data_IF_128262026702
#
_entry.id   IF_128262026702
#
_cell.length_a   1.000
_cell.length_b   1.000
_cell.length_c   1.000
_cell.angle_alpha   90.00
_cell.angle_beta   90.00
_cell.angle_gamma   90.00
#
_symmetry.space_group_name_H-M   'P 1'
#
loop_
_entity.id
_entity.type
_entity.pdbx_description
1 polymer ?
#
# COMPACT_ATOMS: atom_id res chain seq x y z
N UNK A 1 7.45 -11.36 17.28
CA UNK A 1 6.00 -11.66 16.84
C UNK A 1 5.77 -10.81 15.76
N UNK A 2 4.68 -11.53 14.63
CA UNK A 2 4.67 -11.40 13.35
C UNK A 2 3.40 -10.08 13.99
N UNK A 3 3.20 -8.75 13.02
CA UNK A 3 2.51 -7.94 13.42
C UNK A 3 1.71 -8.25 11.78
N UNK A 4 0.49 -8.24 12.43
CA UNK A 4 -0.36 -8.17 10.77
C UNK A 4 -1.43 -6.55 10.98
N UNK A 5 -1.11 -6.31 10.01
CA UNK A 5 -1.76 -4.55 9.65
C UNK A 5 -3.38 -5.41 8.65
N UNK A 6 -4.25 -4.39 9.05
CA UNK A 6 -5.08 -4.39 8.22
C UNK A 6 -5.35 -3.56 6.71
N UNK A 7 -6.16 -4.19 6.08
CA UNK A 7 -5.81 -3.16 4.64
C UNK A 7 -5.79 -1.65 4.84
N UNK A 8 -6.95 -0.89 5.46
CA UNK A 8 -6.51 0.64 5.73
C UNK A 8 -5.37 0.72 7.40
N UNK A 9 -4.91 0.03 7.45
CA UNK A 9 -3.53 0.16 8.54
C UNK A 9 -2.11 0.35 7.72
N UNK A 10 -1.98 -1.08 7.00
CA UNK A 10 -1.74 -0.78 5.72
C UNK A 10 -1.52 0.24 4.41
N UNK A 11 -2.62 1.01 4.54
CA UNK A 11 -2.73 2.40 3.64
C UNK A 11 -2.48 3.31 3.82
N UNK A 12 -2.63 3.32 5.91
CA UNK A 12 -2.29 4.50 6.47
C UNK A 12 -0.62 4.59 6.55
N UNK A 13 0.34 3.19 6.82
CA UNK A 13 1.44 2.92 6.65
C UNK A 13 2.22 3.48 5.33
N UNK A 14 1.50 3.41 4.23
CA UNK A 14 2.00 3.30 2.94
C UNK A 14 2.07 4.63 2.80
N UNK A 15 1.06 5.52 3.42
CA UNK A 15 0.73 7.36 2.79
C UNK A 15 1.71 7.78 3.90
N UNK A 16 2.01 7.59 4.97
CA UNK A 16 3.05 7.69 6.06
C UNK A 16 4.59 7.87 5.37
N UNK A 17 4.73 6.35 4.44
CA UNK A 17 6.06 6.24 4.10
C UNK A 17 6.32 7.37 2.63
N UNK A 18 5.39 7.65 1.80
CA UNK A 18 5.33 8.49 0.67
C UNK A 18 5.44 9.88 1.11
N UNK A 19 4.54 10.49 2.26
CA UNK A 19 4.40 11.34 2.91
C UNK A 19 6.17 11.98 3.34
N UNK A 20 7.00 11.11 4.01
CA UNK A 20 8.11 11.20 4.34
C UNK A 20 8.94 11.04 3.17
N UNK A 21 8.71 10.52 2.51
CA UNK A 21 9.80 10.19 0.92
C UNK A 21 9.39 11.83 0.34
N UNK A 22 8.37 12.61 0.51
CA UNK A 22 8.00 13.39 -0.31
C UNK A 22 8.85 15.18 0.51
N UNK A 23 8.65 14.71 1.68
CA UNK A 23 10.12 15.62 2.29
C UNK A 23 11.03 15.65 2.26
N UNK A 24 11.41 14.42 1.85
CA UNK A 24 12.87 14.55 2.28
C UNK A 24 13.48 14.75 0.21
N UNK A 25 12.55 14.69 -0.71
CA UNK A 25 13.14 14.77 -2.16
C UNK A 25 12.44 15.89 -3.16
N UNK A 26 10.87 16.18 -2.30
CA UNK A 26 10.79 17.66 -2.79
C UNK A 26 9.57 17.17 -3.73
N UNK A 27 9.82 15.97 -4.26
CA UNK A 27 8.69 15.49 -5.88
C UNK A 27 7.79 16.08 -6.02
N UNK A 28 7.67 16.63 -6.91
CA UNK A 28 6.44 17.06 -7.27
C UNK A 28 4.99 15.93 -8.12
N UNK A 29 5.64 14.75 -8.29
CA UNK A 29 4.91 13.54 -9.12
C UNK A 29 4.26 12.56 -7.26
N UNK A 30 4.89 12.90 -6.37
CA UNK A 30 4.54 12.38 -4.81
C UNK A 30 3.80 12.97 -4.83
N UNK A 31 3.84 14.48 -4.39
CA UNK A 31 3.13 15.55 -4.03
C UNK A 31 2.01 15.51 -4.30
N UNK A 32 1.66 15.27 -5.88
CA UNK A 32 0.32 15.25 -6.48
C UNK A 32 -0.16 13.73 -6.14
N UNK A 33 0.76 12.63 -6.39
CA UNK A 33 0.09 11.62 -5.75
C UNK A 33 -0.18 11.65 -4.33
N UNK A 34 0.01 11.85 -3.11
CA UNK A 34 -0.29 12.23 -1.71
C UNK A 34 -1.26 12.99 -1.55
N UNK A 35 -1.69 14.15 -2.50
CA UNK A 35 -2.94 14.79 -3.03
C UNK A 35 -3.85 14.14 -3.27
N UNK A 36 -4.42 13.56 -4.25
CA UNK A 36 -4.96 12.11 -5.04
C UNK A 36 -5.47 11.13 -3.32
N UNK A 37 -4.62 11.05 -3.23
CA UNK A 37 -4.31 9.85 -2.04
C UNK A 37 -5.10 10.35 -0.29
N UNK A 38 -5.25 11.73 -0.40
CA UNK A 38 -5.74 12.29 0.61
C UNK A 38 -6.31 11.86 1.62
N UNK A 39 -6.49 11.34 2.80
CA UNK A 39 -7.78 10.65 3.35
C UNK A 39 -8.63 12.05 3.84
N UNK A 40 -9.61 11.75 3.79
CA UNK A 40 -10.63 13.12 4.40
C UNK A 40 -11.31 12.16 5.44
N UNK A 41 -11.57 12.34 6.79
CA UNK A 41 -12.04 12.14 7.90
C UNK A 41 -11.66 10.12 7.94
N UNK A 42 -10.48 10.07 8.00
CA UNK A 42 -9.41 8.32 7.57
C UNK A 42 -10.91 7.51 6.71
N UNK A 43 -11.42 8.43 5.68
CA UNK A 43 -11.83 7.59 4.56
C UNK A 43 -10.92 8.28 3.50
N UNK A 44 -10.43 7.52 1.90
CA UNK A 44 -10.10 7.80 0.90
C UNK A 44 -10.90 8.88 0.16
N UNK A 45 -10.85 9.95 -0.24
CA UNK A 45 -11.46 10.83 -0.90
C UNK A 45 -11.62 10.08 -2.08
N UNK A 46 -11.21 9.57 -2.84
CA UNK A 46 -11.65 8.91 -4.21
C UNK A 46 -11.40 7.42 -4.01
N UNK A 47 -12.78 6.28 -4.34
CA UNK A 47 -13.13 5.16 -3.92
C UNK A 47 -12.52 3.97 -5.06
N UNK A 48 -11.47 4.85 -6.15
CA UNK A 48 -10.93 4.17 -7.24
C UNK A 48 -9.53 3.88 -6.70
N UNK A 49 -8.68 4.78 -5.93
CA UNK A 49 -7.51 4.49 -5.50
C UNK A 49 -7.71 3.52 -4.37
N UNK A 50 -9.03 3.40 -4.09
CA UNK A 50 -9.49 2.76 -2.59
C UNK A 50 -9.47 0.79 -3.34
N UNK A 51 -10.42 0.85 -4.63
CA UNK A 51 -10.06 -0.56 -5.50
C UNK A 51 -8.63 -0.90 -5.98
N UNK A 52 -8.08 0.35 -6.38
CA UNK A 52 -6.61 -0.17 -6.70
C UNK A 52 -5.65 -0.80 -5.49
N UNK A 53 -6.01 -0.06 -4.26
CA UNK A 53 -5.16 -0.35 -3.22
C UNK A 53 -5.82 -1.79 -2.89
N UNK A 54 -6.25 -2.42 -2.82
CA UNK A 54 -7.26 -3.72 -2.60
C UNK A 54 -6.70 -4.98 -3.76
N UNK A 55 -6.28 -4.36 -4.60
CA UNK A 55 -6.10 -5.08 -6.01
C UNK A 55 -4.57 -5.10 -5.81
N UNK A 56 -4.13 -4.52 -4.97
CA UNK A 56 -2.35 -4.15 -4.97
C UNK A 56 -2.47 -5.17 -3.87
N UNK A 57 -2.69 -5.52 -2.84
CA UNK A 57 -3.04 -5.68 -1.13
C UNK A 57 -2.68 -7.59 -2.18
N UNK A 58 -4.27 -7.72 -2.56
CA UNK A 58 -4.57 -9.23 -3.40
C UNK A 58 -3.62 -10.01 -4.41
N UNK A 59 -3.24 -9.12 -5.46
CA UNK A 59 -1.51 -9.28 -6.05
C UNK A 59 -0.05 -9.74 -5.18
N UNK A 60 -0.14 -9.14 -4.30
CA UNK A 60 1.00 -9.14 -3.40
C UNK A 60 0.66 -10.60 -2.60
N UNK A 61 -0.54 -10.39 -1.96
CA UNK A 61 -0.93 -11.51 -1.61
C UNK A 61 -0.66 -13.32 -2.00
N UNK A 62 -1.21 -13.06 -3.10
CA UNK A 62 -1.16 -14.07 -3.85
C UNK A 62 0.40 -14.39 -4.61
N UNK A 63 0.79 -13.29 -5.06
CA UNK A 63 2.60 -13.42 -5.20
C UNK A 63 3.14 -14.51 -3.65
N UNK A 64 2.87 -13.78 -2.80
CA UNK A 64 3.74 -14.31 -1.70
C UNK A 64 3.04 -15.70 -1.37
N UNK A 65 1.54 -16.35 -2.04
CA UNK A 65 1.68 -17.54 -1.82
C UNK A 65 2.31 -18.93 -2.84
N UNK A 66 2.58 -18.20 -4.03
CA UNK A 66 3.15 -18.43 -5.11
C UNK A 66 4.56 -18.84 -4.76
N UNK A 67 5.29 -17.89 -4.17
CA UNK A 67 6.61 -18.27 -3.73
C UNK A 67 6.49 -19.28 -2.74
N UNK A 68 5.58 -19.42 -1.85
CA UNK A 68 5.73 -20.36 -1.07
C UNK A 68 5.56 -21.86 -1.88
N UNK A 69 4.58 -21.57 -2.65
CA UNK A 69 4.66 -22.93 -3.43
C UNK A 69 5.63 -23.60 -4.45
N UNK A 70 6.69 -22.86 -4.75
CA UNK A 70 7.94 -22.76 -5.47
C UNK A 70 8.88 -23.14 -4.46
N UNK A 71 9.00 -22.99 -3.51
CA UNK A 71 9.56 -23.04 -2.44
C UNK A 71 9.84 -24.62 -1.56
N UNK A 72 8.50 -24.85 -1.79
CA UNK A 72 7.65 -26.22 -1.02
C UNK A 72 8.43 -27.57 -2.01
N UNK A 73 7.94 -27.46 -3.44
CA UNK A 73 7.97 -28.22 -4.58
C UNK A 73 9.65 -28.26 -4.77
N UNK A 74 10.93 -27.88 -4.28
CA UNK A 74 11.98 -28.38 -4.17
C UNK A 74 12.67 -28.53 -3.54
N UNK A 75 12.01 -29.75 -2.81
CA UNK A 75 12.38 -30.75 -1.21
C UNK A 75 11.81 -31.69 -2.04
#
# INVERSE_FOLDING_TARGET
MKEYLTHEEAYKAMFVFLESYYDRSKSDDIGGLLGSMSLVEGKPIDQALWDDWYEAIDTSLKAHDRAKFELSDKK
#
